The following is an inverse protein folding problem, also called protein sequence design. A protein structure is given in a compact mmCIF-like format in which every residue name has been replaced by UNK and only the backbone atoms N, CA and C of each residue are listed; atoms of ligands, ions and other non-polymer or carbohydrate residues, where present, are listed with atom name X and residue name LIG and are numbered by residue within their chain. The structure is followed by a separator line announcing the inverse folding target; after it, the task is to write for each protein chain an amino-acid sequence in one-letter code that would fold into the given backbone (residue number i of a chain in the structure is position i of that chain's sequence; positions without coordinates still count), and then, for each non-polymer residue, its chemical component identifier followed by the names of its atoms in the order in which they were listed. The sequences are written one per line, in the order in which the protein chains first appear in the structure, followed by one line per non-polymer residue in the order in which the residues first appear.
data_IF_214279159230
#
_entry.id   IF_214279159230
#
_cell.length_a   1.000
_cell.length_b   1.000
_cell.length_c   1.000
_cell.angle_alpha   90.00
_cell.angle_beta   90.00
_cell.angle_gamma   90.00
#
_symmetry.space_group_name_H-M   'P 1'
#
loop_
_entity.id
_entity.type
_entity.pdbx_description
1 polymer ?
#
# COMPACT_ATOMS: atom_id res chain seq x y z
N UNK A 1 -1.90 -49.79 15.86
CA UNK A 1 -1.08 -48.83 16.13
C UNK A 1 -1.05 -48.26 14.64
N UNK A 2 -0.38 -48.69 13.37
CA UNK A 2 -0.64 -48.10 12.41
C UNK A 2 -1.92 -47.70 12.15
N UNK A 3 -2.90 -48.13 12.13
CA UNK A 3 -4.24 -47.81 11.95
C UNK A 3 -4.82 -46.56 12.69
N UNK A 4 -4.21 -46.21 13.66
CA UNK A 4 -4.86 -44.92 14.82
C UNK A 4 -3.76 -43.72 13.89
N UNK A 5 -2.50 -43.90 13.37
CA UNK A 5 -2.18 -43.05 12.62
C UNK A 5 -2.86 -42.90 11.18
N UNK A 6 -3.21 -43.78 10.60
CA UNK A 6 -3.82 -43.69 9.37
C UNK A 6 -5.24 -42.72 9.62
N UNK A 7 -5.97 -42.84 10.68
CA UNK A 7 -7.21 -41.98 10.85
C UNK A 7 -6.76 -41.17 11.60
N UNK A 8 -5.93 -40.87 12.21
CA UNK A 8 -5.00 -39.13 12.39
C UNK A 8 -4.20 -38.42 11.02
N UNK A 9 -4.02 -39.38 10.43
CA UNK A 9 -3.76 -38.46 8.97
C UNK A 9 -4.63 -37.74 8.31
N UNK A 10 -5.95 -39.05 8.18
CA UNK A 10 -7.35 -38.63 7.24
C UNK A 10 -8.19 -37.45 7.96
N UNK A 11 -8.44 -37.39 8.93
CA UNK A 11 -8.76 -36.02 10.30
C UNK A 11 -8.24 -34.86 9.47
N UNK A 12 -6.85 -35.03 9.76
CA UNK A 12 -5.98 -33.78 9.71
C UNK A 12 -6.04 -33.29 8.48
N UNK A 13 -6.51 -33.85 6.71
CA UNK A 13 -6.57 -33.63 5.85
C UNK A 13 -8.11 -33.08 5.57
N UNK A 14 -9.25 -33.46 6.47
CA UNK A 14 -10.47 -33.26 6.53
C UNK A 14 -10.31 -31.75 7.39
N UNK A 15 -9.68 -31.69 8.58
CA UNK A 15 -10.09 -30.47 8.64
C UNK A 15 -9.07 -29.13 8.00
N UNK A 16 -8.28 -29.79 7.13
CA UNK A 16 -7.70 -28.44 6.37
C UNK A 16 -8.99 -28.31 5.44
N UNK A 17 -9.82 -28.64 5.03
CA UNK A 17 -10.82 -28.46 4.14
C UNK A 17 -11.68 -27.87 5.04
N UNK A 18 -11.70 -27.92 6.47
CA UNK A 18 -12.85 -27.14 7.33
C UNK A 18 -12.33 -25.74 7.91
N UNK A 19 -10.95 -25.48 7.75
CA UNK A 19 -10.37 -23.57 7.54
C UNK A 19 -10.74 -23.32 6.61
N UNK A 20 -12.27 -22.40 6.78
CA UNK A 20 -12.71 -21.66 5.93
C UNK A 20 -11.73 -20.95 5.54
N UNK A 21 -11.31 -20.76 3.85
CA UNK A 21 -10.89 -20.36 2.99
C UNK A 21 -10.54 -18.87 3.25
N UNK A 22 -9.82 -18.23 3.93
CA UNK A 22 -9.26 -16.98 4.07
C UNK A 22 -8.93 -16.45 2.86
N UNK A 23 -9.78 -15.40 2.40
CA UNK A 23 -9.78 -14.83 1.21
C UNK A 23 -8.87 -13.66 1.36
N UNK A 24 -7.47 -13.15 0.36
CA UNK A 24 -7.05 -12.01 0.54
C UNK A 24 -6.88 -11.52 -0.64
N UNK A 25 -8.02 -11.56 -1.54
CA UNK A 25 -8.06 -10.51 -3.01
C UNK A 25 -7.73 -9.05 -2.45
N UNK A 26 -7.72 -8.82 -0.97
CA UNK A 26 -7.75 -7.29 -1.29
C UNK A 26 -6.43 -6.90 -0.94
N UNK A 27 -5.58 -8.09 -1.03
CA UNK A 27 -4.35 -7.87 -1.49
C UNK A 27 -3.15 -8.51 -2.92
N UNK A 28 -4.52 -8.11 -3.82
CA UNK A 28 -4.11 -8.07 -5.37
C UNK A 28 -3.53 -6.94 -5.75
N UNK A 29 -2.30 -7.47 -6.43
CA UNK A 29 -1.36 -6.43 -6.85
C UNK A 29 -1.95 -5.70 -8.12
N UNK A 30 -1.63 -4.71 -8.31
CA UNK A 30 -2.17 -3.37 -9.60
C UNK A 30 -1.15 -3.83 -10.66
N UNK A 31 -1.51 -3.95 -11.20
CA UNK A 31 -0.77 -3.60 -12.99
C UNK A 31 -0.41 -2.55 -12.82
N UNK A 32 0.79 -2.02 -13.85
CA UNK A 32 1.65 -0.71 -13.42
C UNK A 32 1.56 -0.57 -15.60
N UNK A 33 1.38 0.99 -15.80
CA UNK A 33 1.63 0.98 -17.38
C UNK A 33 2.81 2.52 -17.44
N UNK A 34 3.46 2.09 -18.11
CA UNK A 34 4.61 3.15 -18.29
C UNK A 34 3.95 4.34 -18.44
N UNK A 35 4.33 5.52 -17.87
CA UNK A 35 3.71 6.83 -18.08
C UNK A 35 5.24 7.68 -19.27
N UNK A 36 4.64 8.62 -20.08
CA UNK A 36 5.65 9.37 -20.52
C UNK A 36 5.69 10.36 -19.99
N UNK A 37 5.19 11.18 -18.73
CA UNK A 37 5.80 12.37 -18.28
C UNK A 37 6.38 12.10 -17.40
N UNK A 38 7.41 13.34 -17.03
CA UNK A 38 8.95 13.19 -16.80
C UNK A 38 8.69 13.89 -15.40
N UNK A 39 7.43 14.42 -15.01
CA UNK A 39 7.43 15.65 -13.32
C UNK A 39 7.62 14.28 -12.66
N UNK A 40 8.26 14.79 -11.60
CA UNK A 40 8.39 14.08 -10.36
C UNK A 40 7.48 13.93 -9.54
N UNK A 41 6.54 12.99 -9.00
CA UNK A 41 5.40 13.29 -8.40
C UNK A 41 5.01 11.66 -7.31
N UNK A 42 4.44 12.27 -6.30
CA UNK A 42 4.34 12.01 -5.11
C UNK A 42 2.56 11.03 -4.70
N UNK A 43 3.06 9.72 -4.68
CA UNK A 43 1.81 9.00 -4.86
C UNK A 43 1.48 8.22 -3.58
N UNK A 44 0.80 8.57 -3.08
CA UNK A 44 0.00 8.65 -2.01
C UNK A 44 -1.21 7.14 -2.13
N UNK A 45 -0.64 5.74 -1.41
CA UNK A 45 -1.30 5.02 -1.42
C UNK A 45 -2.63 4.71 0.15
N UNK A 46 -3.96 4.83 -0.07
CA UNK A 46 -4.48 5.04 1.14
C UNK A 46 -5.82 4.11 0.84
N UNK A 47 -6.56 4.14 2.04
CA UNK A 47 -7.62 2.94 2.27
C UNK A 47 -8.88 4.27 1.57
N UNK A 48 -9.00 5.00 2.28
CA UNK A 48 -9.99 6.11 1.25
C UNK A 48 -9.90 7.57 1.68
N UNK A 49 -9.80 8.75 1.50
CA UNK A 49 -9.87 10.23 1.41
C UNK A 49 -11.15 10.72 2.09
N UNK A 50 -12.47 10.04 2.15
CA UNK A 50 -13.87 10.69 2.64
C UNK A 50 -13.72 11.25 3.83
N UNK A 51 -13.94 12.41 4.14
CA UNK A 51 -13.18 12.98 5.13
C UNK A 51 -14.13 12.69 6.28
N UNK A 52 -15.68 12.25 6.33
CA UNK A 52 -16.44 11.40 7.12
C UNK A 52 -15.99 10.18 7.56
N UNK A 53 -15.07 9.61 6.97
CA UNK A 53 -14.41 8.55 7.56
C UNK A 53 -12.44 8.32 7.61
N UNK A 54 -12.08 9.95 7.67
CA UNK A 54 -10.91 10.02 7.89
C UNK A 54 -10.65 10.79 9.16
N UNK A 55 -10.47 9.67 9.84
CA UNK A 55 -9.87 9.95 11.52
C UNK A 55 -8.77 9.30 11.64
N UNK A 56 -8.18 9.39 13.07
CA UNK A 56 -6.30 8.77 13.37
C UNK A 56 -5.41 9.25 12.23
N UNK A 57 -4.78 7.83 12.07
CA UNK A 57 -4.04 7.57 10.92
C UNK A 57 -3.69 8.13 9.68
N UNK A 58 -5.08 8.12 8.79
CA UNK A 58 -6.08 8.13 7.42
C UNK A 58 -5.61 9.68 7.48
N UNK A 59 -5.49 10.80 8.78
CA UNK A 59 -5.85 12.35 8.28
C UNK A 59 -4.43 12.86 8.87
N UNK A 60 -3.60 11.84 9.47
CA UNK A 60 -2.09 12.23 9.35
C UNK A 60 -1.53 11.96 8.17
N UNK A 61 -1.98 10.77 7.87
CA UNK A 61 -1.12 10.15 6.43
C UNK A 61 -1.16 11.58 5.45
N UNK A 62 -2.30 12.33 5.11
CA UNK A 62 -2.61 13.09 4.09
C UNK A 62 -2.15 14.21 4.14
N UNK A 63 -2.07 14.75 5.65
CA UNK A 63 -1.26 15.82 5.83
C UNK A 63 0.15 16.08 5.51
N UNK A 64 0.93 14.56 6.24
CA UNK A 64 1.97 14.51 5.90
C UNK A 64 2.30 14.33 3.82
N UNK A 65 2.01 14.09 3.64
CA UNK A 65 1.93 13.39 2.42
C UNK A 65 1.55 15.13 1.55
N UNK A 66 0.63 15.79 2.03
CA UNK A 66 0.31 17.04 1.11
C UNK A 66 1.67 18.12 1.23
N UNK A 67 2.36 18.05 3.09
CA UNK A 67 3.51 19.20 3.34
C UNK A 67 4.52 18.07 2.73
N UNK A 68 4.76 16.92 2.52
CA UNK A 68 6.11 16.69 1.87
C UNK A 68 6.06 16.79 0.50
N UNK A 69 4.78 16.50 -0.67
CA UNK A 69 4.93 17.10 -1.67
C UNK A 69 4.99 18.25 -2.56
N UNK A 70 4.38 19.48 -1.49
CA UNK A 70 4.52 20.64 -1.45
C UNK A 70 6.42 21.21 -1.23
N UNK A 71 7.07 20.72 0.11
CA UNK A 71 8.17 20.98 0.12
C UNK A 71 8.92 20.46 -1.01
N UNK A 72 8.81 19.46 -1.76
CA UNK A 72 10.07 18.74 -2.27
C UNK A 72 9.11 19.42 -3.78
N UNK A 73 8.13 20.02 -4.50
CA UNK A 73 7.63 20.74 -5.52
C UNK A 73 7.27 19.67 -6.34
N UNK A 74 6.69 18.73 -6.12
CA UNK A 74 6.41 17.68 -6.52
C UNK A 74 4.60 17.55 -6.84
N UNK A 75 4.68 17.11 -7.89
CA UNK A 75 3.14 16.61 -8.15
C UNK A 75 2.18 15.55 -7.42
N UNK A 76 1.16 15.18 -7.22
CA UNK A 76 0.20 15.15 -6.37
C UNK A 76 -0.60 13.40 -6.91
N UNK A 77 -0.46 12.56 -6.57
CA UNK A 77 -1.41 11.60 -7.04
C UNK A 77 -1.97 11.02 -5.45
N UNK A 78 -3.17 10.60 -5.49
CA UNK A 78 -4.00 9.82 -4.10
C UNK A 78 -4.42 8.44 -4.75
N UNK A 79 -4.15 7.36 -4.26
CA UNK A 79 -4.52 6.00 -4.99
C UNK A 79 -5.67 5.77 -3.85
N UNK A 80 -6.98 5.08 -4.18
CA UNK A 80 -7.71 4.78 -3.23
C UNK A 80 -7.68 3.24 -3.28
N UNK A 81 -7.99 2.49 -2.32
CA UNK A 81 -7.63 0.98 -2.16
C UNK A 81 -9.26 0.52 -2.38
N UNK A 82 -10.06 1.12 -1.42
CA UNK A 82 -10.85 0.85 -0.40
C UNK A 82 -12.26 1.17 -0.75
N UNK A 83 -12.43 2.20 -2.04
CA UNK A 83 -14.11 2.12 -2.42
C UNK A 83 -13.88 3.12 -3.86
N UNK A 84 -15.05 3.28 -4.08
CA UNK A 84 -14.70 3.99 -5.53
C UNK A 84 -15.27 5.52 -4.99
N UNK A 85 -14.62 6.07 -5.98
CA UNK A 85 -14.49 7.41 -6.23
C UNK A 85 -16.07 8.34 -6.43
N UNK A 86 -17.16 8.75 -5.33
CA UNK A 86 -17.91 9.12 -5.48
C UNK A 86 -17.92 11.13 -5.79
N UNK A 87 -18.84 11.52 -5.85
CA UNK A 87 -18.81 12.73 -6.51
C UNK A 87 -18.99 13.59 -4.77
N UNK A 88 -19.45 12.99 -3.80
CA UNK A 88 -19.14 13.71 -2.35
C UNK A 88 -18.09 13.89 -1.91
N UNK A 89 -17.21 12.58 -2.36
CA UNK A 89 -15.94 12.65 -1.81
C UNK A 89 -15.18 13.63 -2.62
N UNK A 90 -15.24 13.89 -3.96
CA UNK A 90 -14.43 15.35 -4.83
C UNK A 90 -14.78 16.46 -4.86
N UNK A 91 -15.92 16.33 -4.41
CA UNK A 91 -16.46 17.88 -3.65
C UNK A 91 -15.63 18.39 -2.64
N UNK A 92 -15.25 17.23 -1.59
CA UNK A 92 -14.09 17.45 -0.32
C UNK A 92 -12.62 17.74 -0.97
N UNK A 93 -12.26 18.09 -2.46
CA UNK A 93 -11.12 17.78 -2.87
C UNK A 93 -11.21 18.61 -4.19
N UNK A 94 -11.68 19.58 -4.00
CA UNK A 94 -12.18 20.15 -5.62
C UNK A 94 -10.81 20.92 -6.64
N UNK A 95 -9.75 20.89 -6.25
CA UNK A 95 -8.22 21.18 -6.84
C UNK A 95 -7.82 19.46 -7.16
N UNK A 96 -8.25 18.55 -6.90
CA UNK A 96 -8.31 17.54 -7.85
C UNK A 96 -8.94 16.86 -8.87
N UNK A 97 -7.83 16.37 -9.86
CA UNK A 97 -8.44 15.82 -11.06
C UNK A 97 -9.09 14.47 -10.32
N UNK A 98 -10.01 13.97 -10.79
CA UNK A 98 -10.63 12.27 -10.97
C UNK A 98 -10.29 11.99 -11.98
N UNK A 99 -9.37 10.45 -12.11
CA UNK A 99 -8.82 9.62 -13.10
C UNK A 99 -9.57 8.35 -13.07
N UNK A 100 -9.69 7.53 -14.39
CA UNK A 100 -9.90 6.40 -14.40
C UNK A 100 -8.42 5.60 -14.18
N UNK A 101 -9.14 4.33 -13.88
CA UNK A 101 -8.00 3.16 -13.34
C UNK A 101 -6.92 2.84 -15.06
N UNK A 102 -5.69 3.41 -14.97
CA UNK A 102 -5.18 3.43 -16.07
C UNK A 102 -5.14 4.05 -17.10
N UNK A 103 -5.81 5.48 -16.49
CA UNK A 103 -5.38 6.71 -17.10
C UNK A 103 -4.16 7.37 -17.03
N UNK A 104 -3.37 7.95 -17.54
CA UNK A 104 -2.42 9.04 -17.50
C UNK A 104 -2.47 10.21 -17.61
N UNK A 105 -2.21 10.98 -16.63
CA UNK A 105 -2.37 12.88 -16.88
C UNK A 105 -0.88 13.31 -16.36
N UNK A 106 -0.98 14.67 -16.59
CA UNK A 106 0.21 15.81 -16.33
C UNK A 106 -0.60 16.54 -15.22
N UNK A 107 -1.53 16.15 -14.66
CA UNK A 107 -2.23 17.41 -13.79
C UNK A 107 -1.27 17.21 -12.57
N UNK A 108 -1.55 18.52 -12.19
CA UNK A 108 -0.48 18.45 -10.79
C UNK A 108 -1.30 17.75 -9.52
N UNK A 109 -2.57 17.90 -9.38
CA UNK A 109 -3.02 17.27 -8.18
C UNK A 109 -4.22 16.23 -9.31
N UNK A 110 -3.85 14.79 -9.14
CA UNK A 110 -4.87 13.83 -9.41
C UNK A 110 -5.32 12.57 -8.28
N UNK A 111 -6.49 12.29 -8.59
CA UNK A 111 -6.88 11.26 -7.35
C UNK A 111 -7.57 10.09 -8.56
N UNK A 112 -7.42 8.63 -8.19
CA UNK A 112 -7.95 7.90 -8.39
C UNK A 112 -8.25 6.38 -7.46
N UNK A 113 -9.30 5.74 -8.20
CA UNK A 113 -9.11 4.16 -7.37
C UNK A 113 -8.54 2.84 -8.13
N UNK A 114 -7.97 2.31 -7.17
CA UNK A 114 -7.70 0.95 -7.58
C UNK A 114 -8.90 -0.06 -7.52
N UNK A 115 -9.65 -0.51 -7.91
CA UNK A 115 -10.81 -1.61 -7.44
C UNK A 115 -10.40 -2.81 -6.95
N UNK A 116 -9.92 -2.72 -5.74
CA UNK A 116 -9.15 -4.13 -5.18
C UNK A 116 -10.07 -4.99 -4.53
N UNK A 117 -11.74 -4.57 -4.56
CA UNK A 117 -12.49 -5.16 -3.79
C UNK A 117 -13.73 -5.91 -4.91
N UNK A 118 -13.43 -4.89 -6.43
CA UNK A 118 -14.49 -5.67 -7.11
C UNK A 118 -13.53 -7.13 -8.19
N UNK A 119 -12.46 -7.08 -7.64
CA UNK A 119 -11.61 -8.65 -8.47
C UNK A 119 -10.91 -7.55 -9.89
N UNK A 120 -10.80 -6.16 -9.83
CA UNK A 120 -10.69 -5.35 -11.08
C UNK A 120 -9.51 -5.60 -10.96
N UNK A 121 -7.87 -6.11 -11.89
CA UNK A 121 -6.76 -5.43 -12.26
C UNK A 121 -6.27 -4.19 -12.11
N UNK A 122 -6.62 -3.39 -11.13
CA UNK A 122 -6.82 -1.97 -11.28
C UNK A 122 -5.09 -1.64 -11.95
N UNK A 123 -5.01 -0.74 -12.92
CA UNK A 123 -4.00 -0.11 -13.44
C UNK A 123 -3.54 0.88 -13.22
N UNK A 124 -2.25 1.05 -12.99
CA UNK A 124 -1.72 2.82 -12.50
C UNK A 124 -0.71 3.22 -13.41
N UNK A 125 -0.86 4.32 -14.19
CA UNK A 125 0.19 4.53 -14.74
C UNK A 125 1.39 5.04 -13.81
N UNK A 126 2.73 4.58 -14.12
CA UNK A 126 4.39 5.10 -13.35
C UNK A 126 4.60 5.94 -14.22
N UNK A 127 5.22 6.92 -13.68
CA UNK A 127 6.24 7.88 -14.27
C UNK A 127 7.68 7.52 -14.23
N UNK A 128 8.86 7.59 -14.27
CA UNK A 128 10.14 7.53 -14.60
C UNK A 128 10.65 7.76 -12.50
N UNK A 129 10.03 9.12 -12.26
CA UNK A 129 10.14 9.69 -10.94
C UNK A 129 9.43 9.83 -9.92
N UNK A 130 8.17 8.57 -10.57
CA UNK A 130 7.30 8.35 -9.12
C UNK A 130 7.85 7.95 -8.22
N UNK A 131 7.88 8.55 -6.78
CA UNK A 131 7.87 8.03 -5.62
C UNK A 131 6.34 7.44 -5.18
N UNK A 132 5.94 6.45 -4.23
CA UNK A 132 4.83 6.14 -3.71
C UNK A 132 5.31 5.34 -2.32
N UNK A 133 4.29 6.09 -1.51
CA UNK A 133 3.98 6.44 0.07
C UNK A 133 3.10 5.54 -0.03
N UNK A 134 2.98 4.14 0.91
CA UNK A 134 2.38 3.66 1.49
C UNK A 134 2.10 3.58 3.07
N UNK A 135 0.55 4.11 3.32
CA UNK A 135 -0.17 4.22 4.65
C UNK A 135 -0.78 3.25 5.46
N UNK A 136 -0.25 1.90 5.06
CA UNK A 136 -1.00 0.35 6.01
C UNK A 136 -0.30 -0.91 4.99
N UNK A 137 -0.26 -2.12 6.09
CA UNK A 137 0.49 -2.98 5.10
C UNK A 137 -0.36 -3.66 3.80
N UNK A 138 -1.08 -3.47 3.66
CA UNK A 138 -2.30 -3.86 2.73
C UNK A 138 -2.02 -2.82 1.61
N UNK A 139 -1.65 -1.57 1.42
CA UNK A 139 -1.83 -0.91 0.63
C UNK A 139 -0.23 -0.94 0.16
N UNK A 140 0.62 -1.46 1.33
CA UNK A 140 2.21 -1.79 0.52
C UNK A 140 2.35 -2.86 -0.35
N UNK A 141 1.31 -3.70 0.22
CA UNK A 141 1.76 -4.82 -0.97
C UNK A 141 1.10 -4.69 -2.26
N UNK A 142 0.05 -3.82 -1.92
CA UNK A 142 -0.71 -3.85 -3.75
C UNK A 142 0.27 -3.08 -4.52
N UNK A 143 1.29 -2.01 -4.15
CA UNK A 143 2.25 -1.55 -4.56
C UNK A 143 3.43 -2.20 -4.89
N UNK A 144 4.06 -3.27 -4.07
CA UNK A 144 4.80 -3.99 -3.84
C UNK A 144 6.19 -4.33 -5.23
N UNK A 145 5.58 -4.41 -6.23
CA UNK A 145 6.27 -5.15 -7.20
C UNK A 145 6.41 -3.42 -8.42
N UNK A 146 6.23 -2.32 -8.01
CA UNK A 146 6.18 -0.97 -8.54
C UNK A 146 7.91 -0.78 -8.52
N UNK A 147 8.39 -1.18 -7.81
CA UNK A 147 10.42 -0.62 -8.07
C UNK A 147 11.03 -1.99 -8.51
N UNK A 148 10.12 -2.78 -8.72
CA UNK A 148 10.86 -3.93 -10.26
C UNK A 148 10.29 -3.24 -11.46
N UNK A 149 8.99 -2.57 -11.91
CA UNK A 149 8.37 -2.11 -12.64
C UNK A 149 9.23 -0.94 -13.02
N UNK A 150 9.41 -0.37 -12.34
CA UNK A 150 10.90 1.05 -12.66
C UNK A 150 12.00 0.90 -13.00
N UNK A 151 12.64 -0.13 -12.46
CA UNK A 151 14.09 -0.74 -12.93
C UNK A 151 13.56 -1.58 -14.15
N UNK A 152 13.19 -2.09 -14.65
CA UNK A 152 12.58 -2.42 -15.98
C UNK A 152 12.54 -1.50 -17.05
N UNK A 153 11.63 -0.86 -16.69
CA UNK A 153 10.72 0.43 -18.18
C UNK A 153 11.93 1.45 -17.61
N UNK A 154 12.55 1.73 -17.06
CA UNK A 154 13.36 3.00 -16.77
C UNK A 154 14.74 3.29 -16.58
N UNK A 155 15.01 1.68 -15.69
CA UNK A 155 16.42 1.97 -15.54
C UNK A 155 16.83 2.07 -14.27
N UNK A 156 15.90 2.41 -13.65
CA UNK A 156 16.18 3.26 -12.48
C UNK A 156 15.96 2.13 -11.04
N UNK A 157 16.52 2.35 -9.81
CA UNK A 157 16.69 1.90 -8.50
C UNK A 157 16.08 2.95 -7.68
N UNK A 158 14.68 2.91 -7.55
CA UNK A 158 14.45 4.06 -6.57
C UNK A 158 13.62 3.43 -5.14
N UNK A 159 12.98 4.03 -4.29
CA UNK A 159 12.79 3.39 -2.75
C UNK A 159 11.52 3.90 -3.07
N UNK A 160 10.74 2.95 -2.00
CA UNK A 160 9.34 3.15 -1.26
C UNK A 160 9.52 4.24 0.15
N UNK A 161 8.42 4.88 0.38
CA UNK A 161 8.24 5.70 1.44
C UNK A 161 6.78 4.97 2.21
N UNK A 162 7.24 4.54 3.43
CA UNK A 162 6.32 3.82 4.22
C UNK A 162 6.19 4.45 5.36
N UNK A 163 4.72 4.96 5.68
CA UNK A 163 4.54 5.76 6.88
C UNK A 163 3.88 5.00 7.51
N UNK A 164 4.78 4.37 9.06
CA UNK A 164 4.42 3.54 9.71
C UNK A 164 3.77 3.80 10.69
N UNK A 165 2.68 3.73 11.26
CA UNK A 165 1.61 4.46 12.21
C UNK A 165 1.66 3.98 13.75
N UNK A 166 1.92 2.42 13.28
CA UNK A 166 2.04 1.69 14.47
C UNK A 166 2.46 0.34 14.38
N UNK A 167 2.78 -0.92 15.25
CA UNK A 167 3.00 -1.97 14.86
C UNK A 167 2.09 -2.37 14.40
N UNK A 168 1.78 -2.69 13.08
CA UNK A 168 0.56 -3.48 12.90
C UNK A 168 0.51 -4.92 13.02
N UNK A 169 1.53 -5.65 12.95
CA UNK A 169 1.46 -7.25 13.71
C UNK A 169 0.48 -7.24 14.16
N UNK A 170 0.69 -6.28 15.36
CA UNK A 170 0.17 -6.49 16.70
C UNK A 170 -1.78 -6.78 17.00
N UNK A 171 -1.81 -5.95 15.56
CA UNK A 171 -3.59 -6.46 15.39
C UNK A 171 -4.26 -7.69 15.12
N UNK A 172 -3.03 -8.34 14.73
CA UNK A 172 -3.34 -9.92 14.62
C UNK A 172 -2.71 -10.69 15.45
N UNK A 173 -3.61 -11.80 16.03
CA UNK A 173 -2.85 -12.90 16.45
C UNK A 173 -1.56 -13.59 15.51
N UNK A 174 -1.09 -14.37 16.21
CA UNK A 174 -0.16 -15.08 15.30
C UNK A 174 -0.53 -15.78 14.18
N UNK A 175 -0.62 -15.72 12.80
CA UNK A 175 -1.89 -15.98 11.71
C UNK A 175 -1.18 -15.41 10.52
N UNK A 176 -1.55 -15.59 9.71
CA UNK A 176 -0.89 -15.38 7.99
C UNK A 176 -0.73 -13.92 7.86
N UNK A 177 -2.07 -13.17 8.39
CA UNK A 177 -1.99 -11.72 8.64
C UNK A 177 -1.17 -11.28 9.44
N UNK A 178 -0.19 -12.03 10.55
CA UNK A 178 0.79 -11.24 10.79
C UNK A 178 1.89 -11.27 10.13
N UNK A 179 1.93 -12.43 9.53
CA UNK A 179 3.37 -13.00 8.86
C UNK A 179 3.31 -11.61 7.47
N UNK A 180 2.36 -11.96 7.04
CA UNK A 180 2.06 -10.91 5.59
C UNK A 180 2.52 -9.75 6.20
N UNK A 181 2.01 -8.40 6.82
CA UNK A 181 2.32 -7.16 7.93
C UNK A 181 3.59 -7.47 8.02
N UNK A 182 4.65 -8.63 8.97
CA UNK A 182 5.65 -8.37 8.94
C UNK A 182 6.40 -8.47 8.03
N UNK A 183 6.41 -9.03 7.22
CA UNK A 183 6.98 -9.05 5.82
C UNK A 183 6.95 -7.86 5.23
N UNK A 184 6.16 -6.85 5.35
CA UNK A 184 6.13 -5.14 5.16
C UNK A 184 7.23 -4.81 5.23
N UNK A 185 8.00 -4.95 6.76
CA UNK A 185 8.87 -4.50 7.25
C UNK A 185 10.14 -4.90 6.91
N UNK A 186 9.95 -5.83 5.95
CA UNK A 186 11.63 -6.33 6.03
C UNK A 186 12.11 -6.50 4.10
N UNK A 187 11.23 -5.66 3.51
CA UNK A 187 10.97 -5.03 2.40
C UNK A 187 12.18 -4.17 2.18
N UNK A 188 13.09 -4.86 0.92
CA UNK A 188 14.51 -3.71 1.01
C UNK A 188 13.83 -2.68 -0.11
N UNK A 189 14.53 -1.66 -0.41
CA UNK A 189 14.50 -0.47 -1.11
C UNK A 189 13.16 0.34 -0.26
N UNK A 190 13.22 0.69 0.79
CA UNK A 190 12.61 0.88 1.41
C UNK A 190 12.67 1.68 2.69
N UNK A 191 12.27 3.27 2.44
CA UNK A 191 12.29 4.42 3.99
C UNK A 191 11.04 4.18 4.22
N UNK A 192 11.01 3.99 6.24
CA UNK A 192 9.98 4.03 7.11
C UNK A 192 10.12 5.58 7.30
N UNK A 193 8.82 6.16 7.73
CA UNK A 193 8.60 7.47 8.60
C UNK A 193 7.80 6.77 9.51
N UNK A 194 8.28 7.00 10.55
CA UNK A 194 7.79 6.64 11.92
C UNK A 194 6.85 7.66 12.56
N UNK A 195 5.41 7.22 12.71
CA UNK A 195 4.93 8.55 13.38
C UNK A 195 5.77 8.87 14.73
N UNK A 196 6.23 7.77 15.75
CA UNK A 196 6.53 8.84 17.07
C UNK A 196 8.11 7.98 16.95
N UNK A 197 8.85 8.63 17.82
CA UNK A 197 10.13 8.10 18.33
C UNK A 197 10.14 7.00 18.91
N UNK A 198 9.22 7.01 19.92
CA UNK A 198 8.64 5.70 20.65
C UNK A 198 8.86 4.36 19.62
N UNK A 199 7.69 4.54 18.95
CA UNK A 199 7.60 3.58 17.40
C UNK A 199 8.94 3.17 17.37
N UNK A 200 10.06 4.45 16.46
CA UNK A 200 11.11 3.96 16.06
C UNK A 200 12.05 3.11 16.57
N UNK A 201 12.10 3.36 17.88
CA UNK A 201 12.82 2.83 19.15
C UNK A 201 11.93 1.02 19.11
N UNK A 202 11.17 1.00 19.24
CA UNK A 202 10.38 -0.02 19.14
C UNK A 202 10.54 -1.57 18.06
N UNK A 203 10.78 -0.42 16.72
CA UNK A 203 11.39 -1.21 15.54
C UNK A 203 12.85 -1.38 15.45
N UNK A 204 13.91 -0.23 15.99
CA UNK A 204 15.08 -0.96 16.40
C UNK A 204 15.49 -1.67 17.25
N UNK A 205 14.63 -2.09 18.42
CA UNK A 205 15.01 -3.29 19.40
C UNK A 205 14.38 -4.26 18.36
N UNK A 206 13.70 -4.67 17.74
CA UNK A 206 13.30 -5.64 17.09
C UNK A 206 14.32 -6.22 15.75
N UNK A 207 15.19 -5.03 15.73
CA UNK A 207 16.62 -5.08 14.20
C UNK A 207 15.80 -5.49 13.15
N UNK A 208 14.47 -4.64 13.16
CA UNK A 208 14.42 -4.21 11.66
C UNK A 208 15.39 -3.45 10.72
N UNK A 209 15.17 -3.29 9.33
CA UNK A 209 16.44 -2.42 8.80
C UNK A 209 15.48 -1.79 7.66
N UNK A 210 15.64 -0.59 7.90
CA UNK A 210 14.78 0.58 6.90
C UNK A 210 16.05 0.95 5.63
N UNK A 211 16.55 1.49 4.83
CA UNK A 211 16.85 2.01 4.26
C UNK A 211 17.43 3.33 4.54
N UNK A 212 17.70 4.34 4.18
CA UNK A 212 18.35 6.05 4.31
C UNK A 212 18.35 6.23 2.53
N UNK A 213 17.34 7.43 2.37
CA UNK A 213 17.35 7.76 1.18
C UNK A 213 18.78 8.44 0.34
#
# INVERSE_FOLDING_TARGET
MNDAIKNVVKVSKWMKNGYLERDYEYLTKVGFIKSEYENPRLNLVISTIDKNKMYGGLSTAVKLYRYLAEYLEMDMRIIMTAESIKSEIMEQYPDFVCMESGQDSDAHKTVCTVDVCNHSRGNISVRKKDIFMATYWSTFYIIADVLKFQKEKYGIDNKLLYLIQDYEPGFYQWSTEFLLTDSTYKYGNTVAIFNSQNLMNYFKKLDYKFDEW
#
